data_IF_042017461976
#
_entry.id   IF_042017461976
#
_cell.length_a   1.000
_cell.length_b   1.000
_cell.length_c   1.000
_cell.angle_alpha   90.00
_cell.angle_beta   90.00
_cell.angle_gamma   90.00
#
_symmetry.space_group_name_H-M   'P 1'
#
loop_
_entity.id
_entity.type
_entity.pdbx_description
1 polymer ?
#
# COMPACT_ATOMS: atom_id res chain seq x y z
N UNK A 1 -16.99 -7.84 15.45
CA UNK A 1 -15.57 -6.96 15.68
C UNK A 1 -15.44 -6.24 16.89
N UNK A 2 -16.18 -5.40 16.90
CA UNK A 2 -16.54 -4.88 18.68
C UNK A 2 -16.83 -5.47 19.81
N UNK A 3 -17.53 -6.60 19.78
CA UNK A 3 -17.69 -7.12 21.06
C UNK A 3 -16.03 -8.03 21.46
N UNK A 4 -15.27 -8.53 20.22
CA UNK A 4 -14.11 -9.12 20.83
C UNK A 4 -13.45 -7.71 21.66
N UNK A 5 -13.54 -6.54 20.65
CA UNK A 5 -12.35 -5.55 21.05
C UNK A 5 -12.79 -5.05 22.66
N UNK A 6 -14.57 -4.73 22.75
CA UNK A 6 -14.79 -4.73 24.36
C UNK A 6 -14.64 -5.70 25.28
N UNK A 7 -14.28 -6.85 24.80
CA UNK A 7 -13.79 -8.08 25.41
C UNK A 7 -12.41 -7.99 26.43
N UNK A 8 -11.58 -7.53 25.61
CA UNK A 8 -9.99 -6.92 25.41
C UNK A 8 -9.54 -7.79 25.04
N UNK A 9 -9.83 -8.79 23.65
CA UNK A 9 -9.15 -10.30 23.19
C UNK A 9 -8.43 -9.44 22.12
N UNK A 10 -8.83 -8.08 21.63
CA UNK A 10 -7.91 -7.36 20.71
C UNK A 10 -7.76 -5.92 20.98
N UNK A 11 -6.61 -5.58 20.61
CA UNK A 11 -6.75 -3.96 20.60
C UNK A 11 -6.93 -3.05 20.04
N UNK A 12 -7.28 -3.63 18.58
CA UNK A 12 -7.81 -2.32 17.47
C UNK A 12 -8.47 -3.26 16.87
N UNK A 13 -9.79 -2.43 16.04
CA UNK A 13 -10.36 -3.67 14.94
C UNK A 13 -9.73 -2.90 13.70
N UNK A 14 -9.83 -3.17 12.45
CA UNK A 14 -9.64 -2.37 11.06
C UNK A 14 -10.46 -3.39 10.29
N UNK A 15 -10.89 -3.07 8.72
CA UNK A 15 -11.38 -3.30 7.79
C UNK A 15 -10.61 -3.65 6.90
N UNK A 16 -11.45 -4.42 5.78
CA UNK A 16 -10.24 -4.58 4.16
C UNK A 16 -11.33 -4.19 3.10
N UNK A 17 -10.86 -3.64 1.98
CA UNK A 17 -11.63 -3.53 0.58
C UNK A 17 -12.84 -2.36 0.93
N UNK A 18 -13.06 -1.73 1.84
CA UNK A 18 -13.72 -0.49 1.93
C UNK A 18 -13.53 0.46 1.42
N UNK A 19 -14.70 0.57 0.57
CA UNK A 19 -14.90 1.75 -0.28
C UNK A 19 -15.07 3.31 0.66
N UNK A 20 -14.95 4.20 -0.15
CA UNK A 20 -15.50 5.69 0.85
C UNK A 20 -16.45 5.98 1.28
N UNK A 21 -17.43 4.93 0.51
CA UNK A 21 -19.10 5.12 1.15
C UNK A 21 -19.50 3.71 2.53
N UNK A 22 -18.49 2.60 2.12
CA UNK A 22 -18.41 1.97 3.75
C UNK A 22 -17.95 2.68 4.61
N UNK A 23 -16.43 3.15 3.89
CA UNK A 23 -16.06 3.71 6.10
C UNK A 23 -17.01 4.95 6.09
N UNK A 24 -17.58 5.45 5.45
CA UNK A 24 -18.30 6.55 5.79
C UNK A 24 -19.48 6.06 7.13
N UNK A 25 -20.28 5.22 6.09
CA UNK A 25 -21.21 4.35 7.10
C UNK A 25 -20.57 4.12 8.30
N UNK A 26 -19.35 3.06 8.48
CA UNK A 26 -19.23 2.66 9.53
C UNK A 26 -18.54 3.37 10.71
N UNK A 27 -18.17 4.64 9.87
CA UNK A 27 -18.13 5.88 11.28
C UNK A 27 -18.65 6.76 11.65
N UNK A 28 -19.91 6.78 10.82
CA UNK A 28 -21.48 7.40 11.40
C UNK A 28 -22.25 6.78 12.28
N UNK A 29 -22.15 5.40 11.59
CA UNK A 29 -23.40 4.20 12.52
C UNK A 29 -22.64 3.48 13.15
N UNK A 30 -21.46 3.41 13.17
CA UNK A 30 -20.83 2.50 13.98
C UNK A 30 -20.52 3.00 15.47
N UNK A 31 -19.93 2.09 16.52
CA UNK A 31 -19.42 2.69 18.02
C UNK A 31 -18.07 2.62 18.13
N UNK A 32 -17.52 2.07 16.97
CA UNK A 32 -15.89 2.09 17.09
C UNK A 32 -15.48 2.41 15.71
N UNK A 33 -14.70 3.23 15.36
CA UNK A 33 -13.63 3.78 14.29
C UNK A 33 -13.04 2.57 13.98
N UNK A 34 -12.52 2.23 12.52
CA UNK A 34 -11.55 1.44 12.62
C UNK A 34 -10.26 1.58 12.35
N UNK A 35 -9.07 1.43 12.91
CA UNK A 35 -7.91 1.88 12.83
C UNK A 35 -6.95 1.03 11.49
N UNK A 36 -7.66 0.51 10.73
CA UNK A 36 -6.88 0.00 9.52
C UNK A 36 -8.16 0.02 8.34
N UNK A 37 -7.81 0.58 7.03
CA UNK A 37 -8.06 -0.18 5.79
C UNK A 37 -7.09 -1.20 5.22
N UNK A 38 -7.31 -2.49 4.92
CA UNK A 38 -6.72 -2.98 4.21
C UNK A 38 -7.28 -2.72 3.01
N UNK A 39 -6.25 -2.50 2.12
CA UNK A 39 -6.55 -2.24 0.66
C UNK A 39 -5.68 -2.61 -0.23
N UNK A 40 -5.63 -2.89 -1.49
CA UNK A 40 -4.52 -3.38 -2.88
C UNK A 40 -4.35 -1.59 -3.00
N UNK A 41 -2.64 -1.57 -2.58
CA UNK A 41 -2.27 -0.21 -3.37
C UNK A 41 -0.79 -1.27 -3.90
N UNK A 42 -0.45 -0.55 -4.78
CA UNK A 42 1.29 -0.59 -5.79
C UNK A 42 1.13 0.13 -6.32
N UNK A 43 2.17 0.30 -7.26
CA UNK A 43 2.54 1.35 -9.02
C UNK A 43 1.60 0.54 -9.62
N UNK A 44 1.11 1.61 -10.20
CA UNK A 44 0.31 1.39 -11.29
C UNK A 44 -1.45 1.33 -10.45
N UNK A 45 -1.69 1.45 -9.32
CA UNK A 45 -2.93 1.34 -8.98
C UNK A 45 -2.98 1.69 -7.37
N UNK A 46 -3.05 3.33 -7.29
CA UNK A 46 -2.78 3.94 -5.96
C UNK A 46 -4.61 4.38 -6.17
N UNK A 47 -5.35 4.50 -4.98
CA UNK A 47 -6.64 5.20 -5.30
C UNK A 47 -6.62 6.03 -4.04
N UNK A 48 -5.96 7.26 -4.99
CA UNK A 48 -5.38 8.41 -3.90
C UNK A 48 -6.84 9.41 -3.27
N UNK A 49 -7.75 9.18 -3.90
CA UNK A 49 -8.85 9.90 -2.73
C UNK A 49 -9.26 9.15 -2.18
N UNK A 50 -9.31 7.75 -1.63
CA UNK A 50 -10.09 6.69 -0.61
C UNK A 50 -8.48 6.73 0.47
N UNK A 51 -6.96 6.90 0.05
CA UNK A 51 -6.63 6.90 0.84
C UNK A 51 -6.58 8.54 1.50
N UNK A 52 -6.73 9.50 1.44
CA UNK A 52 -7.16 10.91 1.32
C UNK A 52 -7.76 10.83 2.43
N UNK A 53 -9.06 10.21 2.00
CA UNK A 53 -10.40 10.03 2.92
C UNK A 53 -10.31 9.64 4.08
N UNK A 54 -9.37 8.25 4.16
CA UNK A 54 -9.25 7.46 4.98
C UNK A 54 -8.34 8.53 6.00
N UNK A 55 -7.10 8.93 5.67
CA UNK A 55 -6.26 9.78 5.89
C UNK A 55 -6.75 10.59 7.03
N UNK A 56 -7.41 11.73 6.51
CA UNK A 56 -8.10 12.90 6.98
C UNK A 56 -9.11 12.21 8.38
N UNK A 57 -9.67 10.86 8.41
CA UNK A 57 -9.97 10.40 9.74
C UNK A 57 -9.23 9.53 10.72
N UNK A 58 -7.73 9.35 10.50
CA UNK A 58 -7.02 8.92 11.23
C UNK A 58 -6.97 7.33 10.87
N UNK A 59 -7.40 6.89 9.49
CA UNK A 59 -7.37 5.75 9.58
C UNK A 59 -6.30 4.87 8.69
N UNK A 60 -5.75 4.07 9.17
CA UNK A 60 -3.99 3.67 8.48
C UNK A 60 -4.53 3.25 7.31
N UNK A 61 -3.80 3.42 6.10
CA UNK A 61 -3.65 2.08 5.23
C UNK A 61 -2.92 1.43 4.94
N UNK A 62 -3.03 0.00 5.27
CA UNK A 62 -2.60 -1.15 4.92
C UNK A 62 -2.74 -2.23 3.34
N UNK A 63 -1.35 -1.82 2.45
CA UNK A 63 -1.11 -2.24 1.55
C UNK A 63 -1.36 -3.51 1.42
N UNK A 64 -1.79 -4.52 0.75
CA UNK A 64 -1.57 -5.71 0.49
C UNK A 64 -1.20 -5.80 -1.34
N UNK A 65 -0.43 -6.60 -1.55
CA UNK A 65 -0.14 -7.32 -2.84
C UNK A 65 0.93 -5.69 -3.36
N UNK A 66 2.30 -5.42 -2.48
CA UNK A 66 2.65 -4.52 -2.96
C UNK A 66 3.66 -4.50 -3.98
N UNK A 67 3.55 -5.52 -4.78
CA UNK A 67 4.49 -6.30 -5.93
C UNK A 67 3.36 -6.25 -6.61
N UNK A 68 1.82 -6.21 -7.04
CA UNK A 68 1.20 -6.32 -7.94
C UNK A 68 1.02 -7.95 -8.18
N UNK A 69 1.24 -8.66 -7.23
CA UNK A 69 1.28 -10.38 -7.21
C UNK A 69 2.50 -10.85 -8.43
N UNK A 70 3.72 -9.80 -8.55
CA UNK A 70 4.88 -10.15 -9.22
C UNK A 70 4.43 -9.78 -10.35
N UNK A 71 3.56 -9.61 -10.98
CA UNK A 71 3.71 -9.04 -12.15
C UNK A 71 4.04 -7.56 -12.79
N UNK A 72 4.73 -6.73 -12.10
CA UNK A 72 5.31 -5.45 -12.55
C UNK A 72 6.78 -5.59 -12.34
N UNK A 73 7.41 -6.97 -11.89
CA UNK A 73 8.78 -7.60 -12.03
C UNK A 73 10.27 -7.26 -12.85
N UNK A 74 8.67 -7.41 -13.90
CA UNK A 74 9.39 -7.15 -15.26
C UNK A 74 9.24 -5.88 -16.04
N UNK A 75 8.39 -5.32 -15.53
CA UNK A 75 8.09 -4.09 -16.26
C UNK A 75 9.06 -2.81 -16.53
N UNK A 76 9.27 -2.56 -18.02
CA UNK A 76 10.50 -1.78 -18.39
C UNK A 76 10.50 -0.78 -17.18
N UNK A 77 9.54 -0.05 -17.02
CA UNK A 77 9.54 1.27 -16.43
C UNK A 77 10.19 0.96 -14.94
N UNK A 78 9.82 -0.02 -14.44
CA UNK A 78 9.71 -0.30 -12.73
C UNK A 78 11.58 -0.48 -12.46
N UNK A 79 12.29 -1.67 -13.65
CA UNK A 79 13.37 -1.49 -13.81
C UNK A 79 14.35 -0.12 -14.05
N UNK A 80 13.91 0.58 -15.01
CA UNK A 80 14.09 1.63 -15.56
C UNK A 80 14.50 2.89 -14.04
N UNK A 81 13.41 2.73 -13.32
CA UNK A 81 13.25 3.69 -11.98
C UNK A 81 14.45 2.45 -11.24
N UNK A 82 14.42 1.28 -10.58
CA UNK A 82 15.02 0.84 -9.69
C UNK A 82 16.58 0.60 -9.96
N UNK A 83 17.07 0.85 -11.37
CA UNK A 83 18.60 0.82 -11.62
C UNK A 83 19.14 2.48 -11.11
N UNK A 84 17.76 3.62 -11.54
CA UNK A 84 18.39 4.59 -11.02
C UNK A 84 18.32 4.78 -9.74
N UNK A 85 18.03 4.01 -8.93
CA UNK A 85 18.14 4.09 -7.33
C UNK A 85 18.58 3.47 -6.46
N UNK A 86 19.65 2.41 -7.66
CA UNK A 86 20.45 1.75 -7.43
C UNK A 86 20.10 0.19 -6.71
N UNK A 87 19.10 0.25 -6.92
CA UNK A 87 18.28 -1.02 -6.00
C UNK A 87 17.54 -2.02 -6.91
N UNK A 88 16.77 -3.05 -6.02
CA UNK A 88 16.19 -4.10 -7.20
C UNK A 88 14.51 -3.72 -7.06
N UNK A 89 14.08 -3.79 -8.21
CA UNK A 89 12.30 -3.65 -8.56
C UNK A 89 11.71 -4.24 -7.22
N UNK A 90 11.97 -5.03 -6.23
CA UNK A 90 11.45 -5.39 -5.08
C UNK A 90 11.76 -4.25 -4.22
N UNK A 91 12.22 -3.56 -4.09
CA UNK A 91 12.81 -3.01 -3.21
C UNK A 91 12.39 -1.30 -3.44
N UNK A 92 12.30 -1.60 -4.09
CA UNK A 92 11.90 -0.02 -5.13
C UNK A 92 10.58 0.15 -4.86
N UNK A 93 9.30 -0.85 -5.23
CA UNK A 93 7.97 -1.32 -4.92
C UNK A 93 7.56 -0.93 -4.10
N UNK A 94 8.12 -1.17 -2.71
CA UNK A 94 7.79 -1.20 -1.25
C UNK A 94 8.18 0.02 -0.83
N UNK A 95 9.60 0.39 -1.18
CA UNK A 95 9.69 1.88 -1.24
C UNK A 95 8.88 2.99 -1.32
N UNK A 96 8.25 2.81 -2.49
CA UNK A 96 7.21 3.67 -2.82
C UNK A 96 5.60 3.81 -2.13
N UNK A 97 5.56 2.83 -1.82
CA UNK A 97 3.97 2.28 -1.13
C UNK A 97 4.61 2.67 0.59
N UNK A 98 5.65 2.53 1.15
CA UNK A 98 6.20 3.03 2.48
C UNK A 98 6.11 4.84 2.45
N UNK A 99 6.39 5.24 1.12
CA UNK A 99 6.66 6.45 1.17
C UNK A 99 4.84 7.22 1.03
N UNK A 100 4.03 6.54 -0.03
CA UNK A 100 2.75 6.80 0.62
C UNK A 100 2.26 7.00 1.93
N UNK A 101 2.84 6.47 2.71
CA UNK A 101 2.48 6.37 4.56
C UNK A 101 1.63 5.22 4.53
N UNK A 102 1.97 4.21 3.74
CA UNK A 102 1.51 3.12 3.92
C UNK A 102 1.71 2.03 4.75
N UNK A 103 1.26 0.97 5.57
CA UNK A 103 1.66 -0.42 6.22
C UNK A 103 2.10 -1.28 5.05
N UNK A 104 3.15 -1.96 4.78
CA UNK A 104 3.22 -2.23 3.35
C UNK A 104 3.30 -4.36 3.95
N UNK A 105 2.46 -4.59 3.51
CA UNK A 105 2.42 -6.27 3.74
C UNK A 105 3.40 -7.16 2.57
N UNK A 106 4.45 -7.45 2.16
CA UNK A 106 4.88 -8.14 1.32
C UNK A 106 5.03 -9.83 1.62
N UNK A 107 4.45 -10.35 1.14
CA UNK A 107 4.33 -11.97 0.89
C UNK A 107 5.71 -12.39 0.34
N UNK A 108 5.99 -13.15 1.66
CA UNK A 108 7.78 -14.18 0.61
C UNK A 108 7.82 -15.05 1.88
N UNK A 109 8.03 -16.19 1.33
CA UNK A 109 8.33 -17.72 1.84
C UNK A 109 10.07 -18.26 2.15
N UNK A 110 11.13 -17.13 0.99
CA UNK A 110 12.28 -17.23 1.65
C UNK A 110 12.68 -16.32 2.10
N UNK A 111 13.72 -16.39 3.15
CA UNK A 111 13.98 -15.75 4.39
C UNK A 111 15.51 -14.56 3.71
N UNK A 112 16.14 -15.13 2.74
CA UNK A 112 16.51 -13.83 1.91
C UNK A 112 15.53 -12.82 1.39
N UNK A 113 14.78 -13.05 0.42
CA UNK A 113 13.61 -12.43 0.27
C UNK A 113 13.25 -11.17 1.24
N UNK A 114 12.54 -12.17 2.41
CA UNK A 114 12.35 -11.47 3.44
C UNK A 114 13.56 -10.24 4.42
N UNK A 115 14.73 -10.23 4.60
CA UNK A 115 15.60 -9.55 4.18
C UNK A 115 16.20 -8.41 3.32
N UNK A 116 16.16 -8.73 2.23
CA UNK A 116 15.66 -7.57 0.94
C UNK A 116 14.66 -6.41 0.73
N UNK A 117 13.27 -7.48 1.43
CA UNK A 117 12.31 -6.52 1.79
C UNK A 117 12.38 -5.29 2.43
N UNK A 118 13.38 -5.92 3.71
CA UNK A 118 13.92 -4.69 4.70
C UNK A 118 14.64 -3.64 4.74
N UNK A 119 15.58 -4.04 3.56
CA UNK A 119 16.97 -2.73 3.35
C UNK A 119 15.68 -2.30 2.14
N UNK A 120 15.15 -1.16 2.62
CA UNK A 120 14.60 0.05 1.71
C UNK A 120 15.07 1.08 2.57
N UNK A 121 16.21 1.54 2.90
CA UNK A 121 16.98 3.16 3.80
C UNK A 121 17.43 4.14 2.38
N UNK A 122 16.42 4.60 1.08
CA UNK A 122 16.51 4.93 0.59
C UNK A 122 15.31 5.96 -0.23
N UNK A 123 15.11 6.93 -0.52
CA UNK A 123 13.66 7.65 -0.86
C UNK A 123 13.89 7.93 -2.44
N UNK A 124 12.72 7.87 -3.07
CA UNK A 124 11.98 7.94 -4.36
C UNK A 124 12.15 9.71 -3.79
N UNK A 125 12.65 10.37 -5.00
CA UNK A 125 12.30 12.16 -5.09
C UNK A 125 10.79 11.99 -5.61
N UNK A 126 10.66 13.42 -4.91
CA UNK A 126 8.84 13.85 -4.90
C UNK A 126 8.51 14.01 -6.34
N UNK A 127 9.61 14.19 -7.86
CA UNK A 127 9.16 14.31 -9.13
C UNK A 127 8.91 12.94 -9.36
N UNK A 128 10.06 11.82 -8.95
CA UNK A 128 9.61 10.63 -9.24
C UNK A 128 8.03 9.68 -8.61
N UNK A 129 7.90 10.67 -7.33
CA UNK A 129 6.95 9.53 -6.88
C UNK A 129 5.73 10.38 -7.53
N UNK A 130 5.63 11.69 -7.99
CA UNK A 130 4.24 12.33 -8.46
C UNK A 130 3.87 11.27 -9.97
N UNK A 131 5.38 11.56 -10.67
CA UNK A 131 4.99 10.38 -11.88
C UNK A 131 4.30 9.13 -11.36
N UNK A 132 5.40 8.51 -10.53
CA UNK A 132 4.49 6.98 -10.51
C UNK A 132 3.20 7.34 -10.08
N UNK A 133 2.29 7.87 -9.04
CA UNK A 133 1.28 7.55 -8.41
C UNK A 133 0.47 8.14 -9.77
N UNK A 134 0.53 8.91 -10.77
CA UNK A 134 -0.22 8.74 -11.79
C UNK A 134 -0.23 7.61 -12.79
N UNK A 135 0.52 6.89 -12.90
CA UNK A 135 0.85 5.49 -13.84
C UNK A 135 -0.45 4.63 -13.00
N UNK A 136 -0.81 3.83 -14.67
CA UNK A 136 -2.33 2.95 -14.16
C UNK A 136 -1.46 1.51 -14.99
N UNK A 137 -1.92 0.98 -14.65
CA UNK A 137 -1.50 -1.10 -14.66
C UNK A 137 -2.49 -0.66 -15.83
N UNK A 138 -1.74 -1.42 -16.89
CA UNK A 138 -2.33 -1.87 -17.96
C UNK A 138 -2.33 -3.62 -18.09
N UNK A 139 -2.92 -4.61 -19.19
CA UNK A 139 -2.54 -6.06 -19.27
C UNK A 139 -1.18 -5.92 -19.91
N UNK A 140 -0.52 -5.06 -20.08
CA UNK A 140 0.55 -5.40 -21.35
C UNK A 140 2.05 -4.40 -20.59
N UNK A 141 1.55 -3.16 -20.02
CA UNK A 141 2.38 -2.04 -19.69
C UNK A 141 1.91 -1.07 -18.77
N UNK A 142 2.56 -0.53 -18.36
CA UNK A 142 2.70 0.63 -17.28
C UNK A 142 2.11 1.67 -18.41
N UNK A 143 1.30 2.42 -18.05
CA UNK A 143 0.54 3.15 -18.67
C UNK A 143 0.45 4.46 -17.96
N UNK A 144 0.04 5.83 -18.69
CA UNK A 144 0.01 7.14 -18.08
C UNK A 144 -1.34 7.57 -17.83
#
# INVERSE_FOLDING_TARGET
>A
MTVTLKAGKVRSIGVSNFLQEDVANIVNNGTIKPAVNQIEVHIGHVPTDLMKYCENLGIQIEAYSPLAHGRLLKDRKINEYAKKYGVSPVQFMLAFDLQLGCIVLPKSDNVSEMKDNLSVDFEISKEDMDELVKLKENTQAMSV
#
